data_IF_137657406945
#
_entry.id   IF_137657406945
#
_cell.length_a   1.000
_cell.length_b   1.000
_cell.length_c   1.000
_cell.angle_alpha   90.00
_cell.angle_beta   90.00
_cell.angle_gamma   90.00
#
_symmetry.space_group_name_H-M   'P 1'
#
loop_
_entity.id
_entity.type
_entity.pdbx_description
1 polymer ?
#
# COMPACT_ATOMS: atom_id res chain seq x y z
N UNK A 1 -2.59 -1.75 -25.06
CA UNK A 1 -2.01 -3.13 -24.56
C UNK A 1 -2.87 -3.94 -23.96
N UNK A 2 -2.79 -5.33 -24.10
CA UNK A 2 -4.33 -6.06 -22.82
C UNK A 2 -2.83 -7.22 -21.84
N UNK A 3 -3.30 -7.61 -21.04
CA UNK A 3 -2.67 -9.10 -20.26
C UNK A 3 -1.83 -9.85 -21.55
N UNK A 4 -0.71 -10.67 -20.69
CA UNK A 4 -0.27 -12.11 -21.45
C UNK A 4 -0.84 -12.76 -21.79
N UNK A 5 -0.84 -13.61 -23.18
CA UNK A 5 -1.81 -14.83 -23.70
C UNK A 5 -1.45 -16.22 -22.72
N UNK A 6 -2.37 -16.31 -22.27
CA UNK A 6 -2.29 -17.63 -20.94
C UNK A 6 -2.41 -18.94 -21.76
N UNK A 7 -2.41 -18.72 -23.38
CA UNK A 7 -2.37 -19.90 -24.26
C UNK A 7 -1.04 -19.79 -24.77
N UNK A 8 -0.10 -19.03 -24.78
CA UNK A 8 1.12 -19.09 -25.61
C UNK A 8 2.26 -18.68 -24.37
N UNK A 9 3.03 -19.34 -24.41
CA UNK A 9 4.78 -19.35 -23.56
C UNK A 9 5.65 -19.01 -24.65
N UNK A 10 5.25 -17.63 -25.10
CA UNK A 10 6.11 -16.76 -26.03
C UNK A 10 5.55 -14.88 -25.23
N UNK A 11 5.66 -15.07 -23.90
CA UNK A 11 4.72 -13.94 -23.53
C UNK A 11 4.12 -12.81 -24.03
N UNK A 12 3.20 -13.32 -25.58
CA UNK A 12 2.71 -12.29 -26.27
C UNK A 12 1.37 -11.58 -25.26
N UNK A 13 1.76 -10.30 -25.46
CA UNK A 13 0.75 -9.52 -24.90
C UNK A 13 -0.69 -9.58 -25.69
N UNK A 14 -1.69 -9.57 -25.03
CA UNK A 14 -3.40 -9.35 -26.11
C UNK A 14 -3.20 -7.83 -26.68
N UNK A 15 -3.78 -7.54 -27.39
CA UNK A 15 -4.16 -6.49 -28.02
C UNK A 15 -5.53 -6.03 -28.44
N UNK A 16 -6.15 -4.93 -28.43
CA UNK A 16 -7.25 -4.83 -29.10
C UNK A 16 -6.80 -2.89 -30.07
N UNK A 17 -7.94 -3.03 -31.17
CA UNK A 17 -7.59 -1.59 -31.84
C UNK A 17 -8.16 -0.43 -30.93
N UNK A 18 -7.30 0.61 -30.93
CA UNK A 18 -7.57 1.76 -30.55
C UNK A 18 -7.88 3.22 -31.10
N UNK A 19 -8.74 3.72 -31.46
CA UNK A 19 -8.57 4.72 -32.80
C UNK A 19 -9.12 5.78 -31.70
N UNK A 20 -8.73 7.14 -32.25
CA UNK A 20 -9.22 8.58 -31.67
C UNK A 20 -9.79 9.20 -32.41
N UNK A 21 -10.65 9.64 -32.42
CA UNK A 21 -11.09 11.11 -33.40
C UNK A 21 -11.58 12.40 -32.27
N UNK A 22 -10.53 13.04 -32.43
CA UNK A 22 -10.67 14.56 -32.16
C UNK A 22 -11.74 15.17 -32.48
N UNK A 23 -12.82 16.11 -31.60
CA UNK A 23 -13.69 16.48 -32.17
C UNK A 23 -13.64 18.33 -32.09
N UNK A 24 -12.44 18.62 -30.69
CA UNK A 24 -12.34 19.79 -30.30
C UNK A 24 -11.01 20.01 -29.53
N UNK A 25 -11.06 20.93 -28.81
CA UNK A 25 -9.90 21.16 -27.94
C UNK A 25 -10.05 20.40 -26.83
N UNK A 26 -11.63 20.32 -26.24
CA UNK A 26 -11.90 19.64 -24.83
C UNK A 26 -12.56 17.90 -24.91
N UNK A 27 -12.94 17.86 -26.41
CA UNK A 27 -13.78 16.50 -26.51
C UNK A 27 -12.89 16.02 -27.84
N UNK A 28 -13.08 14.50 -27.39
CA UNK A 28 -12.67 13.67 -28.53
C UNK A 28 -13.29 12.49 -28.18
N UNK A 29 -13.55 11.45 -28.80
CA UNK A 29 -14.03 9.86 -29.29
C UNK A 29 -13.35 9.32 -29.62
N UNK A 30 -13.29 7.97 -28.44
CA UNK A 30 -12.39 6.69 -28.60
C UNK A 30 -13.11 5.67 -29.19
N UNK A 31 -12.85 5.07 -30.08
CA UNK A 31 -13.22 3.49 -30.37
C UNK A 31 -11.98 2.49 -30.02
N UNK A 32 -12.69 1.60 -29.15
CA UNK A 32 -11.82 0.36 -28.83
C UNK A 32 -12.78 -0.52 -28.88
N UNK A 33 -12.44 -1.74 -29.13
CA UNK A 33 -13.12 -2.73 -29.67
C UNK A 33 -14.67 -2.42 -30.31
N UNK A 34 -15.35 -2.64 -29.55
CA UNK A 34 -17.22 -2.77 -30.61
C UNK A 34 -17.63 -1.21 -29.76
N UNK A 35 -17.20 -0.68 -28.74
CA UNK A 35 -17.23 0.94 -28.38
C UNK A 35 -16.90 1.85 -28.87
N UNK A 36 -18.13 2.67 -28.87
CA UNK A 36 -17.15 4.22 -29.01
C UNK A 36 -18.05 4.88 -27.64
N UNK A 37 -16.90 5.83 -27.45
CA UNK A 37 -16.89 6.69 -26.24
C UNK A 37 -16.37 8.18 -26.38
N UNK A 38 -17.54 8.70 -25.98
CA UNK A 38 -17.45 10.50 -25.66
C UNK A 38 -16.34 10.29 -24.32
N UNK A 39 -14.94 11.23 -24.92
CA UNK A 39 -14.06 11.65 -23.63
C UNK A 39 -14.27 13.08 -23.58
N UNK A 40 -13.87 13.78 -22.32
CA UNK A 40 -14.27 15.46 -21.98
C UNK A 40 -12.93 15.39 -21.36
N UNK A 41 -12.61 16.56 -21.70
CA UNK A 41 -11.30 17.20 -20.91
C UNK A 41 -10.95 17.11 -19.23
N UNK A 42 -10.48 16.23 -18.36
CA UNK A 42 -10.82 16.70 -17.16
C UNK A 42 -11.75 15.63 -16.47
N UNK A 43 -12.11 14.36 -17.44
CA UNK A 43 -13.05 13.74 -16.46
C UNK A 43 -12.64 12.16 -16.83
N UNK A 44 -13.14 11.10 -15.80
CA UNK A 44 -12.78 9.81 -15.80
C UNK A 44 -14.58 9.28 -16.89
N UNK A 45 -14.17 8.81 -17.83
CA UNK A 45 -15.80 7.77 -18.06
C UNK A 45 -16.20 7.03 -16.77
N UNK A 46 -17.15 6.23 -17.06
CA UNK A 46 -17.89 4.98 -16.39
C UNK A 46 -16.54 3.74 -16.83
N UNK A 47 -16.73 2.58 -15.73
CA UNK A 47 -16.30 1.47 -16.14
C UNK A 47 -16.35 1.07 -17.77
N UNK A 48 -15.58 1.00 -18.47
CA UNK A 48 -15.19 0.71 -19.98
C UNK A 48 -15.02 -0.94 -19.84
N UNK A 49 -16.32 -1.91 -20.14
CA UNK A 49 -15.47 -3.57 -20.62
C UNK A 49 -14.88 -3.50 -21.35
N UNK A 50 -13.34 -3.97 -21.81
CA UNK A 50 -12.55 -4.45 -22.95
C UNK A 50 -12.67 -6.07 -23.08
N UNK A 51 -12.45 -6.17 -24.28
CA UNK A 51 -13.07 -7.95 -24.59
C UNK A 51 -11.46 -7.81 -25.32
N UNK A 52 -11.03 -9.05 -25.06
CA UNK A 52 -9.58 -9.41 -25.38
C UNK A 52 -9.84 -10.83 -26.07
N UNK A 53 -9.48 -11.06 -27.03
CA UNK A 53 -9.76 -12.31 -27.68
C UNK A 53 -8.45 -13.00 -28.23
N UNK A 54 -8.49 -14.28 -27.45
CA UNK A 54 -7.35 -15.24 -26.73
C UNK A 54 -7.39 -16.68 -28.34
N UNK A 55 -6.47 -17.38 -28.01
CA UNK A 55 -6.63 -18.40 -28.88
C UNK A 55 -8.00 -19.56 -28.44
N UNK A 56 -8.04 -19.90 -29.38
CA UNK A 56 -9.22 -20.79 -29.26
C UNK A 56 -10.65 -20.68 -28.48
N UNK A 57 -11.18 -19.16 -28.89
CA UNK A 57 -12.38 -18.95 -29.18
C UNK A 57 -12.66 -18.00 -27.12
N UNK A 58 -12.00 -18.14 -26.94
CA UNK A 58 -12.15 -17.82 -24.94
C UNK A 58 -11.45 -16.21 -24.98
N UNK A 59 -12.49 -15.46 -24.33
CA UNK A 59 -12.25 -13.82 -24.19
C UNK A 59 -11.76 -13.48 -22.80
N UNK A 60 -10.76 -12.92 -23.06
CA UNK A 60 -10.61 -12.50 -21.59
C UNK A 60 -11.12 -11.38 -21.42
N UNK A 61 -12.05 -10.94 -20.56
CA UNK A 61 -12.45 -9.94 -19.92
C UNK A 61 -11.76 -8.70 -18.88
N UNK A 62 -11.87 -7.72 -19.14
CA UNK A 62 -11.61 -6.40 -18.13
C UNK A 62 -12.38 -5.35 -18.26
N UNK A 63 -11.79 -4.55 -16.89
CA UNK A 63 -12.28 -3.10 -17.04
C UNK A 63 -11.42 -1.42 -16.92
N UNK A 64 -11.46 -0.78 -17.28
CA UNK A 64 -11.23 0.22 -17.39
C UNK A 64 -11.73 1.60 -17.10
N UNK A 65 -11.31 2.75 -16.96
CA UNK A 65 -11.55 3.73 -16.95
C UNK A 65 -10.83 4.65 -18.14
N UNK A 66 -11.64 5.93 -18.72
CA UNK A 66 -10.26 6.38 -19.62
C UNK A 66 -10.46 7.86 -18.81
N UNK A 67 -9.39 8.89 -19.06
CA UNK A 67 -9.38 9.80 -18.57
C UNK A 67 -8.65 10.35 -19.76
N UNK A 68 -9.12 11.92 -20.18
CA UNK A 68 -8.34 13.32 -21.31
C UNK A 68 -8.03 13.85 -20.60
N UNK A 69 -6.34 14.08 -20.72
CA UNK A 69 -5.63 15.05 -20.09
C UNK A 69 -5.76 16.32 -21.15
N UNK A 70 -5.47 16.13 -21.76
CA UNK A 70 -5.04 17.15 -23.20
C UNK A 70 -5.65 16.69 -24.28
N UNK A 71 -5.60 18.21 -25.26
CA UNK A 71 -5.76 17.75 -26.66
C UNK A 71 -4.52 18.31 -27.40
N UNK A 72 -4.16 19.44 -26.87
CA UNK A 72 -3.45 20.80 -27.09
C UNK A 72 -2.60 21.01 -26.15
N UNK A 73 -1.25 21.47 -26.20
CA UNK A 73 -0.65 21.42 -27.19
C UNK A 73 0.05 20.04 -27.46
N UNK A 74 -0.26 18.95 -26.75
CA UNK A 74 0.05 17.54 -26.65
C UNK A 74 -1.13 16.71 -26.69
N UNK A 75 -1.55 15.45 -27.36
CA UNK A 75 -2.22 14.68 -26.78
C UNK A 75 -1.83 13.58 -25.97
N UNK A 76 -2.63 13.70 -24.66
CA UNK A 76 -2.43 13.09 -23.55
C UNK A 76 -3.61 12.14 -23.49
N UNK A 77 -3.29 10.97 -23.02
CA UNK A 77 -5.14 10.25 -22.86
C UNK A 77 -4.50 9.28 -21.54
N UNK A 78 -5.09 9.30 -20.29
CA UNK A 78 -5.11 8.37 -19.49
C UNK A 78 -5.87 6.78 -19.17
N UNK A 79 -5.12 6.06 -18.90
CA UNK A 79 -6.09 4.87 -19.02
C UNK A 79 -5.78 3.92 -17.49
N UNK A 80 -6.85 3.55 -16.65
CA UNK A 80 -6.62 3.35 -15.43
C UNK A 80 -5.87 1.95 -15.82
N UNK A 81 -5.05 1.21 -14.85
CA UNK A 81 -4.40 -0.31 -14.76
C UNK A 81 -5.87 -1.21 -15.54
N UNK A 82 -5.85 -2.22 -15.98
CA UNK A 82 -7.05 -3.20 -16.41
C UNK A 82 -7.29 -3.69 -15.48
N UNK A 83 -8.83 -3.93 -14.84
CA UNK A 83 -9.19 -4.72 -13.45
C UNK A 83 -9.72 -6.31 -14.17
N UNK A 84 -9.80 -6.92 -13.48
CA UNK A 84 -10.85 -8.51 -14.00
C UNK A 84 -11.76 -7.45 -13.90
N UNK A 85 -13.07 -8.30 -15.04
CA UNK A 85 -14.15 -7.94 -15.30
C UNK A 85 -15.02 -8.18 -14.18
N UNK A 86 -15.88 -7.69 -13.15
CA UNK A 86 -16.05 -8.70 -11.53
C UNK A 86 -17.95 -9.15 -12.49
N UNK A 87 -18.35 -9.01 -13.70
CA UNK A 87 -19.25 -9.60 -13.83
C UNK A 87 -18.97 -11.08 -14.69
N UNK A 88 -18.06 -11.12 -15.15
CA UNK A 88 -17.70 -12.31 -15.70
C UNK A 88 -16.08 -12.43 -15.51
N UNK A 89 -15.16 -12.86 -13.94
CA UNK A 89 -14.00 -12.75 -13.59
C UNK A 89 -12.96 -13.57 -14.32
N UNK A 90 -11.99 -13.49 -15.03
CA UNK A 90 -10.74 -14.73 -15.38
C UNK A 90 -10.39 -15.11 -14.29
N UNK A 91 -10.29 -14.63 -12.81
CA UNK A 91 -9.53 -15.35 -12.00
C UNK A 91 -10.60 -15.07 -10.89
N UNK A 92 -11.08 -15.62 -9.70
CA UNK A 92 -11.26 -15.24 -8.47
C UNK A 92 -11.52 -14.06 -7.60
N UNK A 93 -12.47 -13.28 -7.75
CA UNK A 93 -12.23 -11.74 -7.22
C UNK A 93 -13.38 -11.77 -6.20
N UNK A 94 -14.16 -12.92 -5.64
CA UNK A 94 -14.79 -12.96 -4.14
C UNK A 94 -15.21 -14.54 -3.96
N UNK A 95 -15.47 -14.70 -2.79
CA UNK A 95 -16.24 -15.83 -2.44
C UNK A 95 -17.42 -15.81 -2.06
N UNK A 96 -18.19 -16.39 -2.22
CA UNK A 96 -18.53 -17.24 -3.04
C UNK A 96 -18.14 -16.85 -4.85
N UNK A 97 -17.53 -17.90 -5.91
CA UNK A 97 -17.43 -16.61 -6.59
C UNK A 97 -18.47 -15.74 -7.39
N UNK A 98 -19.44 -16.47 -7.70
CA UNK A 98 -20.58 -15.38 -8.07
C UNK A 98 -21.26 -14.29 -7.17
N UNK A 99 -20.76 -13.90 -6.11
CA UNK A 99 -20.83 -12.69 -5.40
C UNK A 99 -20.55 -11.53 -5.98
N UNK A 100 -19.23 -11.42 -6.61
CA UNK A 100 -18.61 -10.62 -7.51
C UNK A 100 -19.65 -10.01 -9.04
N UNK A 101 -20.22 -11.26 -9.23
CA UNK A 101 -20.90 -11.12 -10.87
C UNK A 101 -22.44 -10.38 -9.99
N UNK A 102 -23.08 -10.72 -9.09
CA UNK A 102 -24.14 -10.43 -8.12
C UNK A 102 -23.77 -8.72 -7.94
N UNK A 103 -22.97 -8.35 -7.29
CA UNK A 103 -22.81 -7.15 -6.84
C UNK A 103 -22.44 -6.03 -8.14
N UNK A 104 -22.13 -6.63 -9.25
CA UNK A 104 -21.69 -5.81 -10.57
C UNK A 104 -22.87 -5.63 -11.29
N UNK A 105 -23.52 -6.43 -11.33
CA UNK A 105 -25.09 -6.26 -11.74
C UNK A 105 -25.93 -5.70 -11.44
N UNK A 106 -25.97 -5.37 -10.15
CA UNK A 106 -26.75 -4.58 -9.45
C UNK A 106 -26.64 -3.21 -8.80
N UNK A 107 -25.18 -3.11 -8.45
CA UNK A 107 -24.31 -1.33 -8.04
C UNK A 107 -23.72 -0.83 -9.33
N UNK A 108 -23.51 -1.45 -10.44
CA UNK A 108 -22.34 -1.32 -11.76
C UNK A 108 -21.35 -1.77 -11.23
N UNK A 109 -20.13 -2.54 -12.52
CA UNK A 109 -19.14 -2.23 -12.41
C UNK A 109 -18.17 -1.51 -11.65
N UNK A 110 -17.15 -2.20 -10.65
CA UNK A 110 -16.38 -1.42 -9.27
C UNK A 110 -14.67 -1.99 -9.57
N UNK A 111 -13.81 -1.25 -9.16
CA UNK A 111 -12.40 -1.92 -9.52
C UNK A 111 -12.09 -3.07 -8.74
N UNK A 112 -11.56 -3.95 -8.63
CA UNK A 112 -11.03 -5.14 -8.70
C UNK A 112 -9.76 -5.49 -8.32
N UNK A 113 -8.76 -4.67 -8.24
CA UNK A 113 -7.65 -4.48 -7.95
C UNK A 113 -6.95 -4.32 -6.23
N UNK A 114 -5.99 -4.87 -5.82
CA UNK A 114 -6.17 -4.67 -4.57
C UNK A 114 -5.43 -3.26 -3.77
N UNK A 115 -5.10 -2.48 -4.78
CA UNK A 115 -4.88 -1.18 -4.95
C UNK A 115 -5.10 0.02 -5.95
N UNK A 116 -6.70 -0.03 -5.71
CA UNK A 116 -7.45 0.86 -7.11
C UNK A 116 -6.94 1.71 -7.28
N UNK A 117 -6.48 2.43 -6.62
CA UNK A 117 -5.47 4.38 -6.83
C UNK A 117 -4.25 4.23 -7.10
N UNK A 118 -3.77 4.72 -8.51
CA UNK A 118 -2.60 4.41 -9.11
C UNK A 118 -2.01 5.73 -8.73
N UNK A 119 -1.65 4.85 -7.50
CA UNK A 119 -0.57 5.98 -6.83
C UNK A 119 0.93 6.75 -7.42
N UNK A 120 1.46 4.96 -8.18
CA UNK A 120 2.43 5.48 -9.45
C UNK A 120 2.05 6.48 -10.71
N UNK A 121 1.12 6.54 -10.87
CA UNK A 121 0.30 7.64 -12.17
C UNK A 121 1.03 9.15 -11.28
N UNK A 122 0.28 9.31 -10.18
CA UNK A 122 0.50 10.37 -9.49
C UNK A 122 2.23 10.66 -9.16
N UNK A 123 3.12 9.59 -8.42
CA UNK A 123 4.39 9.65 -8.51
C UNK A 123 5.16 10.31 -9.56
N UNK A 124 5.00 9.67 -10.82
CA UNK A 124 5.86 9.88 -11.97
C UNK A 124 4.77 11.28 -12.83
N UNK A 125 3.79 11.68 -12.31
CA UNK A 125 3.35 12.64 -13.12
C UNK A 125 2.80 12.00 -14.42
N UNK A 126 2.72 11.17 -14.26
CA UNK A 126 1.12 10.83 -15.36
C UNK A 126 -0.42 11.34 -15.61
N UNK A 127 -0.70 11.35 -14.06
CA UNK A 127 -1.47 12.41 -13.57
C UNK A 127 -1.37 13.20 -12.93
N UNK A 128 -2.18 14.30 -12.30
CA UNK A 128 -2.36 15.21 -11.15
C UNK A 128 -2.92 15.23 -9.93
N UNK A 129 -2.90 16.05 -9.52
CA UNK A 129 -3.73 15.47 -8.21
C UNK A 129 -5.31 15.64 -8.40
N UNK A 130 -5.56 16.48 -8.91
CA UNK A 130 -7.12 16.62 -9.25
C UNK A 130 -7.27 15.30 -9.68
N UNK A 131 -7.21 14.62 -11.15
CA UNK A 131 -6.90 13.03 -11.51
C UNK A 131 -7.24 11.84 -10.41
N UNK A 132 -6.06 12.14 -9.97
CA UNK A 132 -6.05 10.94 -8.60
C UNK A 132 -7.03 11.15 -7.89
N UNK A 133 -7.11 12.29 -6.76
CA UNK A 133 -8.32 12.84 -5.66
C UNK A 133 -9.84 12.13 -6.74
N UNK A 134 -10.17 12.73 -7.76
CA UNK A 134 -11.47 12.07 -8.18
C UNK A 134 -11.55 10.37 -8.47
N UNK A 135 -9.95 9.79 -9.31
CA UNK A 135 -10.23 8.61 -9.03
C UNK A 135 -10.38 7.79 -8.01
N UNK A 136 -9.71 8.24 -6.79
CA UNK A 136 -9.75 8.11 -5.16
C UNK A 136 -11.27 7.53 -4.90
N UNK A 137 -11.40 8.99 -4.88
CA UNK A 137 -13.57 9.37 -4.54
C UNK A 137 -14.27 8.59 -5.24
N UNK A 138 -14.29 8.23 -6.65
CA UNK A 138 -14.66 7.33 -7.61
C UNK A 138 -14.92 5.95 -6.86
N UNK A 139 -13.55 5.63 -6.47
CA UNK A 139 -13.32 4.26 -6.56
C UNK A 139 -14.08 4.06 -4.61
N UNK A 140 -13.65 4.83 -3.36
CA UNK A 140 -14.37 4.93 -2.63
C UNK A 140 -15.92 4.76 -2.75
N UNK A 141 -16.17 5.32 -3.63
CA UNK A 141 -18.04 5.59 -3.65
C UNK A 141 -18.18 4.32 -4.43
N UNK A 142 -17.97 3.81 -4.69
CA UNK A 142 -17.98 1.77 -5.09
C UNK A 142 -18.04 1.02 -3.86
N UNK A 143 -16.89 1.33 -3.35
CA UNK A 143 -16.49 0.42 -1.91
C UNK A 143 -17.87 1.00 -1.01
N UNK A 144 -18.23 2.26 -0.68
CA UNK A 144 -19.60 2.56 0.04
C UNK A 144 -20.30 1.84 -0.76
N UNK A 145 -20.99 1.88 -1.99
CA UNK A 145 -22.24 1.11 -2.52
C UNK A 145 -22.71 -0.42 -2.18
N UNK A 146 -21.23 -1.00 -2.00
CA UNK A 146 -20.94 -2.28 -1.35
C UNK A 146 -21.49 -2.75 0.14
N UNK A 147 -20.48 -1.83 0.55
CA UNK A 147 -21.03 -1.83 1.91
C UNK A 147 -22.43 -1.49 2.30
N UNK A 148 -22.78 -0.66 2.10
CA UNK A 148 -23.96 -0.38 2.43
C UNK A 148 -25.51 -1.05 1.73
N UNK A 149 -25.03 -2.29 0.82
CA UNK A 149 -25.60 -3.29 -0.02
C UNK A 149 -25.57 -4.78 0.79
N UNK A 150 -24.33 -4.57 1.63
CA UNK A 150 -24.05 -5.53 2.44
C UNK A 150 -24.93 -5.22 4.10
N UNK A 151 -24.63 -4.00 4.50
CA UNK A 151 -25.41 -3.93 5.74
C UNK A 151 -26.84 -4.06 5.72
N UNK A 152 -27.72 -3.17 4.70
CA UNK A 152 -28.94 -3.87 4.31
C UNK A 152 -29.20 -5.22 4.52
N UNK A 153 -28.31 -6.03 3.66
CA UNK A 153 -29.22 -6.92 3.24
C UNK A 153 -28.93 -8.28 4.27
N UNK A 154 -27.90 -7.83 4.81
CA UNK A 154 -27.32 -8.98 5.97
C UNK A 154 -28.12 -8.82 7.18
N UNK A 155 -28.46 -10.06 7.76
CA UNK A 155 -29.77 -9.61 9.39
C UNK A 155 -28.90 -9.82 10.47
N UNK A 156 -28.08 -10.81 10.23
CA UNK A 156 -27.09 -11.54 11.32
C UNK A 156 -26.10 -12.35 10.77
N UNK A 157 -24.79 -12.16 11.48
CA UNK A 157 -23.27 -12.70 10.87
C UNK A 157 -22.91 -11.28 10.84
N UNK A 158 -21.27 -11.14 10.23
CA UNK A 158 -20.87 -10.23 10.71
C UNK A 158 -19.90 -9.61 8.91
N UNK A 159 -19.79 -7.99 9.19
CA UNK A 159 -19.75 -7.41 8.02
C UNK A 159 -18.28 -6.88 8.64
N UNK A 160 -17.56 -7.06 7.13
CA UNK A 160 -15.84 -6.12 7.11
C UNK A 160 -15.64 -5.84 6.20
N UNK A 161 -15.74 -4.37 6.24
CA UNK A 161 -15.19 -3.69 5.27
C UNK A 161 -14.16 -2.84 5.33
N UNK A 162 -12.88 -2.45 4.78
CA UNK A 162 -11.87 -1.58 4.80
C UNK A 162 -12.10 -0.74 4.10
N UNK A 163 -12.07 0.64 4.12
CA UNK A 163 -11.99 2.15 2.99
C UNK A 163 -10.47 2.20 3.17
N UNK A 164 -9.76 1.84 1.88
CA UNK A 164 -8.35 2.41 2.09
C UNK A 164 -8.36 3.88 1.39
N UNK A 165 -8.94 5.25 0.91
CA UNK A 165 -9.20 6.16 0.75
C UNK A 165 -8.36 7.12 1.61
N UNK A 166 -8.60 6.98 3.24
CA UNK A 166 -7.58 7.43 4.40
C UNK A 166 -6.03 6.88 3.83
N UNK A 167 -5.83 5.46 4.16
CA UNK A 167 -4.86 5.39 3.31
C UNK A 167 -3.80 5.93 2.25
N UNK A 168 -4.74 5.75 1.28
CA UNK A 168 -4.31 6.24 -0.12
C UNK A 168 -3.72 8.04 0.10
N UNK A 169 -4.91 8.51 0.43
CA UNK A 169 -4.91 10.09 0.50
C UNK A 169 -3.41 10.50 1.32
N UNK A 170 -3.79 10.35 2.66
CA UNK A 170 -2.55 10.08 3.56
C UNK A 170 -1.30 9.90 3.07
N UNK A 171 -1.11 8.61 2.33
CA UNK A 171 0.13 8.77 1.10
C UNK A 171 0.37 9.63 0.31
N UNK A 172 -0.38 10.26 -0.45
CA UNK A 172 -0.13 11.12 -1.39
C UNK A 172 -0.14 12.44 -0.85
N UNK A 173 -0.99 12.80 0.00
CA UNK A 173 -1.29 14.42 0.28
C UNK A 173 -0.12 14.89 1.56
N UNK A 174 -0.16 13.96 2.30
CA UNK A 174 0.73 14.37 3.40
C UNK A 174 2.00 15.54 3.26
N UNK A 175 2.53 15.71 2.48
CA UNK A 175 3.29 16.75 1.69
C UNK A 175 2.37 18.41 1.95
N UNK A 176 1.69 17.77 1.94
CA UNK A 176 0.53 19.43 2.22
C UNK A 176 -0.02 19.59 3.71
N UNK A 177 0.62 18.91 4.46
CA UNK A 177 0.34 19.22 6.09
C UNK A 177 1.36 19.98 6.17
N UNK A 178 0.97 21.12 6.97
CA UNK A 178 2.56 22.21 7.89
C UNK A 178 2.65 23.16 7.25
N UNK A 179 3.62 23.34 7.38
CA UNK A 179 3.84 25.23 7.12
C UNK A 179 4.62 24.98 5.28
N UNK A 180 4.52 25.81 4.68
CA UNK A 180 5.08 26.45 3.39
C UNK A 180 6.30 26.01 3.31
N UNK A 181 6.93 25.43 2.84
CA UNK A 181 8.27 25.08 2.30
C UNK A 181 9.09 25.76 1.07
N UNK A 182 8.21 26.18 0.25
CA UNK A 182 9.01 27.40 -0.94
C UNK A 182 7.71 28.40 -1.59
N UNK A 183 8.02 29.59 -1.67
CA UNK A 183 7.00 30.27 -2.47
C UNK A 183 6.16 29.82 -3.93
N UNK A 184 7.03 29.20 -4.22
CA UNK A 184 6.41 28.34 -5.75
C UNK A 184 5.76 28.16 -5.66
N UNK A 185 5.31 26.97 -4.67
CA UNK A 185 4.53 26.09 -4.31
C UNK A 185 3.34 26.58 -3.27
N UNK A 186 2.75 27.54 -3.33
CA UNK A 186 2.16 28.31 -2.53
C UNK A 186 0.48 27.96 -3.18
N UNK A 187 0.27 27.62 -4.41
CA UNK A 187 -1.10 27.94 -4.78
C UNK A 187 -1.46 26.55 -5.05
N UNK A 188 -0.48 25.67 -4.98
CA UNK A 188 -0.86 24.38 -4.82
C UNK A 188 -1.37 23.79 -3.99
N UNK A 189 -0.69 24.33 -2.63
CA UNK A 189 -0.04 23.98 -1.29
C UNK A 189 -1.78 24.51 -0.66
N UNK A 190 -2.15 25.69 -1.07
CA UNK A 190 -3.37 25.71 -0.71
C UNK A 190 -4.77 25.37 -1.15
N UNK A 191 -4.08 24.49 -2.59
CA UNK A 191 -5.43 24.09 -3.17
C UNK A 191 -5.36 22.51 -1.96
N UNK A 192 -4.63 22.21 -1.67
CA UNK A 192 -4.58 20.66 -1.26
C UNK A 192 -4.84 20.26 0.47
N UNK A 193 -4.18 21.21 0.96
CA UNK A 193 -3.65 21.56 2.29
C UNK A 193 -5.11 20.33 3.50
N UNK A 194 -6.27 20.68 2.66
CA UNK A 194 -7.08 20.01 3.55
C UNK A 194 -7.66 19.26 2.59
N UNK A 195 -6.75 18.11 2.33
CA UNK A 195 -7.81 17.04 1.65
C UNK A 195 -7.49 15.97 2.22
N UNK A 196 -6.93 15.65 3.05
CA UNK A 196 -6.91 14.51 4.61
C UNK A 196 -7.89 15.21 5.24
N UNK A 197 -8.09 15.98 5.68
CA UNK A 197 -8.91 16.29 6.41
C UNK A 197 -10.51 15.93 6.11
N UNK A 198 -10.48 16.09 4.75
CA UNK A 198 -11.70 16.26 3.95
C UNK A 198 -11.90 14.93 3.72
N UNK A 199 -10.97 13.55 3.50
CA UNK A 199 -11.35 12.31 3.35
C UNK A 199 -12.17 11.86 5.08
N UNK A 200 -11.67 12.68 6.25
CA UNK A 200 -12.05 12.07 7.36
C UNK A 200 -13.22 12.39 7.97
N UNK A 201 -14.01 13.80 6.98
CA UNK A 201 -15.15 14.32 6.95
C UNK A 201 -15.43 13.37 6.34
N UNK A 202 -15.54 13.10 5.17
CA UNK A 202 -16.27 11.91 4.44
C UNK A 202 -16.32 10.29 5.33
N UNK A 203 -15.55 9.95 5.84
CA UNK A 203 -15.50 8.89 6.55
C UNK A 203 -16.70 9.14 7.91
N UNK A 204 -16.48 10.18 8.45
CA UNK A 204 -17.08 10.48 9.46
C UNK A 204 -19.11 10.37 9.14
N UNK A 205 -19.13 11.13 8.46
CA UNK A 205 -20.72 10.81 7.75
C UNK A 205 -20.96 9.54 7.60
N UNK A 206 -20.04 8.65 6.88
CA UNK A 206 -20.30 6.58 6.94
C UNK A 206 -20.39 6.70 8.43
N UNK A 207 -19.89 6.46 9.24
CA UNK A 207 -19.82 6.58 10.99
C UNK A 207 -21.56 6.85 10.88
N UNK A 208 -21.94 8.43 10.90
CA UNK A 208 -23.05 8.81 10.99
C UNK A 208 -24.13 7.41 10.46
N UNK A 209 -23.85 7.38 9.27
CA UNK A 209 -25.07 6.66 8.10
C UNK A 209 -25.12 5.60 8.98
N UNK A 210 -24.06 4.76 9.43
CA UNK A 210 -24.25 3.16 9.72
C UNK A 210 -24.87 3.61 11.07
N UNK A 211 -24.61 4.15 12.42
CA UNK A 211 -24.73 4.52 13.28
C UNK A 211 -26.52 4.53 13.55
N UNK A 212 -27.30 5.41 12.29
CA UNK A 212 -28.37 4.96 11.75
C UNK A 212 -29.41 4.41 11.28
N UNK A 213 -28.42 3.08 10.83
CA UNK A 213 -28.73 2.13 10.33
C UNK A 213 -29.04 0.66 11.35
N UNK A 214 -28.10 0.95 11.86
CA UNK A 214 -27.99 -0.05 13.21
C UNK A 214 -29.08 -0.60 14.21
N UNK A 215 -29.18 -0.96 14.83
CA UNK A 215 -30.04 -1.58 16.26
C UNK A 215 -29.33 -1.79 17.43
N UNK A 216 -29.48 -1.86 18.68
CA UNK A 216 -28.96 -2.29 19.93
C UNK A 216 -28.86 -3.58 19.77
N UNK A 217 -28.25 -4.18 18.93
CA UNK A 217 -27.70 -5.55 18.80
C UNK A 217 -26.92 -6.11 18.12
N UNK A 218 -26.29 -4.61 17.58
CA UNK A 218 -25.50 -4.85 16.45
C UNK A 218 -24.04 -3.89 17.13
N UNK A 219 -23.02 -4.63 17.15
CA UNK A 219 -21.78 -4.38 17.93
C UNK A 219 -21.28 -3.49 16.43
N UNK A 220 -20.38 -2.47 16.55
CA UNK A 220 -19.96 -1.81 15.74
C UNK A 220 -18.47 -1.11 16.49
N UNK A 221 -17.38 -1.63 15.47
CA UNK A 221 -16.46 -1.63 15.96
C UNK A 221 -15.54 -0.91 14.29
N UNK A 222 -14.24 0.02 14.86
CA UNK A 222 -13.90 0.88 13.95
C UNK A 222 -12.45 0.92 14.09
N UNK A 223 -11.84 0.28 12.95
CA UNK A 223 -10.30 0.17 13.39
C UNK A 223 -9.45 0.72 12.65
N UNK A 224 -8.73 1.33 12.91
CA UNK A 224 -7.39 1.37 11.79
C UNK A 224 -6.50 0.19 12.05
N UNK A 225 -5.34 -0.66 11.57
CA UNK A 225 -4.22 -1.33 11.09
C UNK A 225 -3.13 -0.42 11.74
N UNK A 226 -3.06 0.74 11.15
CA UNK A 226 -1.64 1.60 12.00
C UNK A 226 -2.24 3.54 11.87
N UNK A 227 -1.22 4.28 12.14
CA UNK A 227 -1.15 5.44 11.75
C UNK A 227 -0.56 6.10 11.16
N UNK A 228 -0.29 7.03 10.69
CA UNK A 228 0.56 7.78 9.71
C UNK A 228 1.39 9.04 10.21
N UNK A 229 2.46 9.62 9.67
CA UNK A 229 3.40 10.65 9.77
C UNK A 229 4.06 10.71 8.46
N UNK A 230 4.86 12.18 8.52
CA UNK A 230 5.29 12.48 7.35
C UNK A 230 6.64 11.36 7.09
N UNK A 231 6.80 11.15 5.31
CA UNK A 231 7.42 10.32 4.98
C UNK A 231 9.20 11.70 4.23
N UNK A 232 9.96 11.87 4.41
CA UNK A 232 10.56 13.04 3.85
C UNK A 232 11.93 12.95 3.72
N UNK A 233 12.57 11.93 3.87
CA UNK A 233 14.45 11.41 3.75
C UNK A 233 13.85 9.64 3.48
N UNK A 234 14.52 9.26 2.86
CA UNK A 234 14.77 7.62 2.85
C UNK A 234 16.19 7.18 3.00
N UNK A 235 16.09 6.04 3.72
CA UNK A 235 17.26 6.08 4.46
C UNK A 235 17.99 4.33 4.17
N UNK A 236 19.15 4.32 3.25
CA UNK A 236 19.60 3.06 3.11
C UNK A 236 20.60 1.95 3.65
N UNK A 237 20.16 1.48 4.50
CA UNK A 237 20.50 1.00 5.82
C UNK A 237 21.34 -0.17 5.12
N UNK A 238 21.40 -0.72 3.44
CA UNK A 238 22.32 -1.82 2.96
C UNK A 238 23.63 -0.87 2.68
N UNK A 239 23.57 0.47 2.29
CA UNK A 239 24.89 1.06 2.22
C UNK A 239 25.19 1.69 3.80
N UNK A 240 24.62 1.68 4.94
CA UNK A 240 25.05 2.46 5.88
C UNK A 240 25.57 0.88 6.25
N UNK A 241 25.55 -0.16 6.10
CA UNK A 241 26.01 -1.67 6.26
C UNK A 241 27.54 -1.81 5.37
N UNK A 242 27.30 -1.35 4.32
CA UNK A 242 28.28 -1.42 3.78
C UNK A 242 29.63 0.09 4.09
N UNK A 243 29.01 0.89 4.38
CA UNK A 243 29.88 2.00 4.62
C UNK A 243 30.86 1.34 6.16
N UNK A 244 29.89 0.78 7.16
CA UNK A 244 30.70 0.64 7.97
C UNK A 244 31.11 -0.91 8.37
N UNK A 245 31.35 -1.43 7.20
CA UNK A 245 32.31 -3.13 6.81
C UNK A 245 31.32 -4.29 7.40
N UNK A 246 29.95 -4.25 7.50
CA UNK A 246 29.21 -5.33 7.76
C UNK A 246 28.43 -6.09 6.30
N UNK A 247 28.83 -5.15 5.32
CA UNK A 247 27.83 -5.61 4.02
C UNK A 247 29.43 -5.43 3.06
N UNK A 248 29.66 -6.27 2.02
CA UNK A 248 30.91 -6.19 1.25
C UNK A 248 30.14 -6.69 -0.43
N UNK A 249 30.48 -5.93 -0.92
CA UNK A 249 30.66 -6.02 -2.75
C UNK A 249 31.61 -7.12 -3.20
N UNK A 250 31.14 -7.61 -3.75
CA UNK A 250 32.53 -8.37 -5.34
C UNK A 250 33.37 -7.20 -5.72
N UNK A 251 34.55 -7.63 -6.08
CA UNK A 251 35.51 -6.85 -6.12
C UNK A 251 35.50 -5.83 -7.63
N UNK A 252 35.63 -4.49 -7.38
CA UNK A 252 35.66 -3.90 -8.45
C UNK A 252 34.04 -3.02 -8.49
N UNK A 253 33.62 -3.25 -7.54
CA UNK A 253 31.91 -2.86 -7.75
C UNK A 253 31.95 -1.85 -6.66
N UNK A 254 30.94 -0.44 -7.15
CA UNK A 254 31.23 0.34 -6.19
C UNK A 254 29.29 0.12 -5.32
N UNK A 255 28.23 -0.43 -6.12
CA UNK A 255 26.99 -0.31 -5.94
C UNK A 255 26.17 -1.22 -6.30
N UNK A 256 25.39 -2.00 -5.78
CA UNK A 256 24.70 -3.28 -5.66
C UNK A 256 23.86 -2.48 -6.86
N UNK A 257 23.58 -4.59 -7.69
CA UNK A 257 21.51 -3.91 -8.22
C UNK A 257 21.04 -4.67 -7.43
N UNK A 258 19.53 -4.07 -8.01
CA UNK A 258 18.54 -4.64 -7.29
C UNK A 258 18.74 -6.56 -6.96
N UNK A 259 18.12 -6.76 -5.80
CA UNK A 259 18.06 -8.46 -5.17
C UNK A 259 19.62 -8.31 -4.60
N UNK A 260 20.30 -7.51 -3.92
CA UNK A 260 21.61 -8.25 -3.68
C UNK A 260 22.19 -8.63 -5.14
N UNK A 261 22.72 -8.09 -5.93
CA UNK A 261 23.26 -8.39 -7.26
C UNK A 261 24.85 -7.32 -6.86
N UNK A 262 25.48 -8.66 -7.08
CA UNK A 262 26.76 -8.11 -6.43
C UNK A 262 27.78 -8.15 -5.26
N UNK A 263 26.58 -8.76 -4.21
CA UNK A 263 27.18 -8.76 -2.77
C UNK A 263 27.92 -10.11 -2.67
N UNK A 264 29.08 -9.85 -2.16
CA UNK A 264 30.43 -10.42 -1.45
C UNK A 264 29.16 -11.27 -0.34
N UNK A 265 28.76 -12.30 -0.48
CA UNK A 265 28.28 -13.42 0.84
C UNK A 265 28.65 -14.15 1.22
N UNK A 266 30.61 -13.84 1.02
CA UNK A 266 31.07 -14.73 1.97
C UNK A 266 31.91 -13.95 2.76
N UNK A 267 31.73 -12.80 2.43
CA UNK A 267 32.38 -11.50 3.65
C UNK A 267 31.17 -10.89 4.22
N UNK A 268 30.28 -10.87 3.94
CA UNK A 268 28.87 -10.23 4.48
C UNK A 268 28.66 -10.41 5.72
N UNK A 269 28.32 -10.31 6.59
CA UNK A 269 27.32 -10.72 8.10
C UNK A 269 26.23 -9.79 8.25
N UNK A 270 25.82 -9.23 7.77
CA UNK A 270 24.10 -8.40 7.99
C UNK A 270 23.57 -8.01 6.92
N UNK A 271 22.42 -8.07 6.50
CA UNK A 271 22.11 -7.72 5.24
C UNK A 271 20.62 -6.89 5.79
N UNK A 272 19.80 -5.61 5.14
CA UNK A 272 18.33 -5.55 5.10
C UNK A 272 17.19 -5.53 3.99
N UNK A 273 16.44 -6.19 4.03
CA UNK A 273 15.67 -6.37 2.87
C UNK A 273 13.97 -5.82 3.20
N UNK A 274 13.12 -5.23 2.74
CA UNK A 274 12.04 -4.75 3.09
C UNK A 274 11.79 -3.66 3.83
N UNK A 275 11.07 -2.96 4.85
CA UNK A 275 10.21 -1.96 5.31
C UNK A 275 11.28 -1.68 6.63
N UNK A 276 11.84 -2.73 6.80
CA UNK A 276 12.49 -2.23 7.82
C UNK A 276 13.19 -3.88 8.52
N UNK A 277 13.36 -4.69 8.14
CA UNK A 277 13.93 -5.94 8.18
C UNK A 277 15.49 -5.96 8.31
N UNK A 278 16.42 -6.27 9.17
CA UNK A 278 17.48 -6.39 9.31
C UNK A 278 17.80 -8.20 9.70
N UNK A 279 18.88 -8.57 8.57
CA UNK A 279 19.07 -10.38 9.06
C UNK A 279 20.28 -10.06 8.69
N UNK A 280 20.88 -10.63 10.03
CA UNK A 280 22.33 -11.14 9.95
C UNK A 280 22.27 -12.82 8.87
N UNK A 281 23.69 -12.64 8.38
CA UNK A 281 24.13 -13.99 7.57
C UNK A 281 24.62 -14.94 8.00
N UNK A 282 23.51 -15.92 8.29
CA UNK A 282 24.04 -17.34 9.80
C UNK A 282 24.18 -18.64 8.48
N UNK A 283 25.13 -19.05 9.38
CA UNK A 283 25.08 -20.12 8.92
C UNK A 283 23.96 -21.04 8.66
N UNK A 284 23.69 -21.97 7.44
CA UNK A 284 22.56 -23.16 7.76
C UNK A 284 21.27 -22.54 7.55
N UNK A 285 21.29 -20.94 7.36
CA UNK A 285 19.67 -20.52 7.08
C UNK A 285 19.81 -19.24 5.88
N UNK A 286 20.97 -18.44 5.70
CA UNK A 286 21.22 -18.25 4.27
C UNK A 286 22.48 -18.88 3.60
N UNK A 287 22.43 -19.40 2.33
CA UNK A 287 23.24 -19.59 1.48
C UNK A 287 24.66 -20.40 1.67
N UNK A 288 24.79 -18.75 1.70
CA UNK A 288 26.32 -18.24 1.87
C UNK A 288 26.54 -17.81 3.43
N UNK A 289 26.01 -18.57 4.22
CA UNK A 289 25.91 -17.72 5.98
C UNK A 289 27.38 -18.10 6.44
N UNK A 290 27.79 -16.97 7.31
CA UNK A 290 29.09 -17.16 7.74
C UNK A 290 29.31 -16.94 9.17
N UNK A 291 28.01 -15.94 9.83
CA UNK A 291 28.01 -16.29 11.23
C UNK A 291 27.73 -17.45 11.66
N UNK A 292 28.37 -18.27 12.46
CA UNK A 292 27.88 -19.53 13.18
C UNK A 292 27.65 -19.51 14.73
N UNK A 293 28.05 -18.90 15.12
CA UNK A 293 27.55 -18.96 16.73
C UNK A 293 26.83 -17.97 16.96
N UNK A 294 26.21 -18.54 17.81
CA UNK A 294 25.08 -17.86 18.83
C UNK A 294 25.51 -16.31 19.97
N UNK A 295 26.77 -16.68 20.33
CA UNK A 295 26.82 -15.29 20.46
C UNK A 295 27.61 -14.54 20.00
N UNK A 296 27.99 -14.81 18.42
CA UNK A 296 28.63 -14.01 18.13
C UNK A 296 27.64 -12.80 17.25
N UNK A 297 26.19 -14.08 17.07
CA UNK A 297 25.14 -13.48 16.44
C UNK A 297 24.79 -12.49 17.38
N UNK A 298 24.45 -12.55 19.00
CA UNK A 298 24.07 -11.73 19.67
C UNK A 298 24.66 -10.30 19.96
N UNK A 299 26.36 -10.86 19.64
CA UNK A 299 27.05 -9.26 20.06
C UNK A 299 27.10 -8.60 18.78
N UNK A 300 26.70 -9.18 17.51
CA UNK A 300 26.54 -8.66 15.94
C UNK A 300 25.25 -7.70 16.24
N UNK A 301 23.88 -8.39 16.51
CA UNK A 301 22.95 -7.47 16.69
C UNK A 301 23.07 -6.35 17.69
N UNK A 302 23.76 -7.02 18.91
CA UNK A 302 23.76 -5.07 19.94
C UNK A 302 24.62 -4.60 19.12
N UNK A 303 25.67 -4.19 18.97
CA UNK A 303 26.56 -3.44 18.21
C UNK A 303 26.50 -2.90 17.12
N UNK A 304 24.87 -3.82 16.09
CA UNK A 304 24.56 -3.01 14.94
C UNK A 304 23.48 -2.34 15.42
N UNK A 305 22.56 -2.56 16.71
CA UNK A 305 21.88 -2.04 16.96
C UNK A 305 22.34 -0.41 17.82
N UNK A 306 23.34 -0.55 18.27
CA UNK A 306 23.59 0.69 19.28
C UNK A 306 24.39 1.81 18.17
N UNK A 307 24.98 1.29 17.40
CA UNK A 307 25.70 2.03 16.24
C UNK A 307 24.51 2.58 15.34
N UNK A 308 23.42 2.14 14.83
CA UNK A 308 22.02 2.79 14.43
C UNK A 308 21.48 3.71 15.31
N UNK A 309 21.36 3.46 16.20
CA UNK A 309 20.92 4.19 17.31
C UNK A 309 21.43 5.39 16.91
N UNK A 310 22.68 5.22 17.02
CA UNK A 310 23.38 6.99 16.87
C UNK A 310 23.28 7.22 15.69
N UNK A 311 22.89 6.58 14.68
CA UNK A 311 23.15 7.25 13.09
C UNK A 311 22.06 8.78 12.94
N UNK A 312 23.03 9.76 12.88
CA UNK A 312 22.43 11.00 12.62
C UNK A 312 22.30 11.83 11.20
N UNK A 313 21.20 12.43 10.97
CA UNK A 313 20.77 12.59 9.40
C UNK A 313 21.91 14.17 9.88
N UNK A 314 22.88 14.34 8.80
CA UNK A 314 24.08 15.31 8.72
C UNK A 314 23.43 16.69 8.37
N UNK A 315 22.11 16.78 7.96
CA UNK A 315 21.75 17.85 7.16
C UNK A 315 20.98 18.68 8.63
N UNK A 316 20.72 17.79 9.51
CA UNK A 316 19.36 18.38 10.63
C UNK A 316 20.42 18.17 12.16
N UNK A 317 21.10 17.19 11.92
CA UNK A 317 21.39 16.59 13.83
C UNK A 317 20.55 15.48 13.92
N UNK A 318 19.34 15.39 13.50
CA UNK A 318 18.17 14.29 14.10
C UNK A 318 18.48 13.20 14.14
N UNK A 319 18.19 12.21 14.99
CA UNK A 319 18.24 10.37 15.03
C UNK A 319 17.43 10.08 13.85
N UNK A 320 18.44 9.07 13.02
CA UNK A 320 17.29 8.71 11.70
C UNK A 320 16.37 7.30 11.91
N UNK A 321 16.83 6.73 12.93
CA UNK A 321 16.38 5.18 13.82
C UNK A 321 15.75 5.82 15.52
N UNK A 322 14.47 5.50 15.65
CA UNK A 322 14.06 5.63 16.66
C UNK A 322 14.17 4.56 17.65
N UNK A 323 13.82 3.26 17.35
CA UNK A 323 14.18 2.29 18.14
C UNK A 323 14.63 0.96 17.16
N UNK A 324 15.08 -0.34 17.67
CA UNK A 324 15.31 -1.54 17.10
C UNK A 324 14.66 -2.78 18.23
N UNK A 325 13.59 -3.43 17.59
CA UNK A 325 13.45 -4.45 17.97
C UNK A 325 13.95 -5.98 17.64
N UNK A 326 14.01 -6.54 18.62
CA UNK A 326 15.20 -7.85 18.38
C UNK A 326 13.72 -8.80 18.35
N UNK A 327 13.77 -9.82 17.53
CA UNK A 327 12.68 -10.45 16.61
C UNK A 327 12.46 -11.59 17.84
N UNK A 328 13.48 -11.97 18.58
CA UNK A 328 13.33 -13.01 19.06
C UNK A 328 12.64 -12.84 20.67
N UNK A 329 13.04 -11.70 20.75
CA UNK A 329 11.98 -10.84 21.87
C UNK A 329 10.42 -10.10 21.48
N UNK A 330 10.15 -9.95 20.63
CA UNK A 330 8.97 -9.55 20.18
C UNK A 330 7.49 -10.87 19.60
N UNK A 331 8.58 -11.55 18.55
CA UNK A 331 7.91 -12.97 17.94
C UNK A 331 7.45 -14.12 19.00
N UNK A 332 6.57 -14.71 18.71
CA UNK A 332 6.70 -15.72 19.58
C UNK A 332 5.71 -16.78 18.45
N UNK A 333 5.91 -17.75 18.72
CA UNK A 333 5.04 -19.36 17.74
C UNK A 333 6.25 -19.84 16.94
N UNK A 334 5.39 -20.70 15.80
CA UNK A 334 6.29 -21.54 15.23
C UNK A 334 6.81 -20.92 14.08
N UNK A 335 6.80 -19.82 13.56
CA UNK A 335 7.33 -19.01 12.38
C UNK A 335 8.07 -18.04 13.24
N UNK A 336 8.21 -17.72 13.97
CA UNK A 336 9.55 -16.70 14.76
C UNK A 336 10.83 -17.25 13.81
N UNK A 337 11.64 -18.37 13.32
CA UNK A 337 12.52 -17.93 12.53
C UNK A 337 12.18 -17.62 11.41
N UNK A 338 11.39 -17.32 11.02
CA UNK A 338 11.29 -16.93 9.61
C UNK A 338 11.02 -15.40 9.59
N UNK A 339 11.33 -14.79 10.74
CA UNK A 339 10.98 -13.29 10.81
C UNK A 339 12.70 -12.91 10.57
N UNK A 340 13.02 -11.00 10.27
CA UNK A 340 14.08 -10.70 10.34
C UNK A 340 14.84 -11.24 11.78
N UNK A 341 16.18 -10.57 12.23
CA UNK A 341 16.75 -10.50 12.81
C UNK A 341 16.55 -9.34 14.47
N UNK A 342 16.13 -8.60 13.00
CA UNK A 342 15.90 -7.17 14.28
C UNK A 342 14.92 -6.25 13.11
N UNK A 343 14.11 -5.43 13.89
CA UNK A 343 13.03 -4.55 13.21
C UNK A 343 13.51 -3.26 13.76
N UNK A 344 13.43 -2.15 12.30
CA UNK A 344 14.20 -1.07 12.50
C UNK A 344 12.91 -0.01 13.10
N UNK A 345 12.87 0.35 13.61
CA UNK A 345 11.75 1.52 13.76
C UNK A 345 12.30 3.02 13.49
N UNK A 346 11.67 3.28 12.17
CA UNK A 346 12.45 4.60 11.95
C UNK A 346 12.10 6.00 12.60
N UNK A 347 12.46 7.12 12.96
CA UNK A 347 12.21 8.50 13.16
C UNK A 347 10.84 8.61 12.53
N UNK A 348 10.42 9.67 13.08
CA UNK A 348 9.40 10.52 12.24
C UNK A 348 10.01 11.50 10.94
N UNK A 349 9.48 11.43 10.02
CA UNK A 349 10.43 12.12 8.86
C UNK A 349 10.83 10.88 7.62
N UNK A 350 11.34 9.77 8.49
CA UNK A 350 12.59 9.03 7.47
C UNK A 350 11.46 7.66 7.46
N UNK A 351 12.45 6.59 6.43
CA UNK A 351 11.37 5.48 6.08
C UNK A 351 13.08 4.26 5.60
N UNK A 352 12.87 3.44 5.51
CA UNK A 352 13.40 2.79 4.33
C UNK A 352 13.33 3.01 2.98
N UNK A 353 14.55 3.57 2.81
CA UNK A 353 15.14 4.10 1.57
C UNK A 353 13.93 3.32 0.03
N UNK A 354 13.72 3.39 -1.33
CA UNK A 354 12.99 2.85 -2.28
C UNK A 354 14.43 1.70 -2.55
N UNK A 355 15.10 1.90 -2.46
CA UNK A 355 16.53 1.41 -3.59
C UNK A 355 17.20 -0.45 -2.21
N UNK A 356 16.45 0.66 -0.79
CA UNK A 356 17.27 -0.81 0.42
C UNK A 356 15.79 -1.18 0.76
N UNK A 357 14.85 -1.03 0.23
CA UNK A 357 13.65 -2.17 0.19
C UNK A 357 14.13 -3.35 -0.81
N UNK A 358 14.57 -3.18 -1.61
CA UNK A 358 15.00 -4.17 -2.69
C UNK A 358 16.05 -4.35 -2.69
N UNK A 359 17.18 -4.81 -1.58
CA UNK A 359 18.72 -4.74 -1.53
C UNK A 359 19.65 -4.52 -2.02
N UNK A 360 19.27 -3.10 -2.69
CA UNK A 360 19.98 -2.25 -3.23
C UNK A 360 21.06 -1.35 -2.74
N UNK A 361 22.46 -1.29 -3.04
CA UNK A 361 23.42 -0.43 -2.21
C UNK A 361 23.78 0.83 -3.34
N UNK A 362 23.73 1.46 -2.97
CA UNK A 362 24.06 3.09 -3.43
C UNK A 362 24.95 3.65 -2.73
N UNK A 363 25.55 4.62 -3.17
CA UNK A 363 26.57 5.65 -2.44
C UNK A 363 26.29 6.90 -1.55
N UNK A 364 24.52 6.67 -1.08
CA UNK A 364 23.91 7.89 -0.52
C UNK A 364 23.24 6.96 0.83
N UNK A 365 23.69 7.21 2.08
CA UNK A 365 22.91 6.60 3.19
C UNK A 365 21.79 7.45 3.69
N UNK A 366 21.45 8.26 2.76
CA UNK A 366 20.02 9.07 3.46
C UNK A 366 20.02 9.82 1.92
N UNK A 367 18.68 9.78 1.68
CA UNK A 367 17.95 10.78 0.22
C UNK A 367 17.05 10.94 0.34
N UNK A 368 16.66 12.72 -0.22
CA UNK A 368 15.48 13.37 0.35
C UNK A 368 14.58 12.23 -0.98
N UNK A 369 13.44 12.36 -0.01
CA UNK A 369 11.86 12.01 -1.11
C UNK A 369 11.22 13.23 -1.81
N UNK A 370 11.73 13.19 -3.36
CA UNK A 370 10.96 13.69 -4.12
C UNK A 370 9.87 13.24 -4.74
N UNK A 371 9.65 12.10 -4.17
CA UNK A 371 8.21 11.22 -4.78
C UNK A 371 6.95 12.23 -4.08
N UNK A 372 5.50 11.89 -4.57
CA UNK A 372 4.29 12.68 -4.03
C UNK A 372 4.34 11.75 -3.28
N UNK A 373 4.42 10.27 -2.65
CA UNK A 373 4.43 9.40 -1.75
C UNK A 373 4.87 10.46 -0.17
N UNK A 374 4.37 10.78 0.44
CA UNK A 374 4.52 11.99 1.50
C UNK A 374 4.51 11.44 2.69
N UNK A 375 3.45 10.44 2.98
CA UNK A 375 3.04 9.93 3.92
C UNK A 375 3.41 8.48 4.04
N UNK A 376 3.47 8.28 5.32
CA UNK A 376 4.06 6.48 5.41
C UNK A 376 4.13 6.20 7.09
N UNK A 377 3.93 5.11 7.26
CA UNK A 377 3.45 4.20 8.63
C UNK A 377 4.66 3.33 8.93
N UNK A 378 4.97 2.81 7.72
CA UNK A 378 6.57 1.85 8.04
C UNK A 378 7.61 2.40 8.82
N UNK A 379 7.62 2.47 10.11
CA UNK A 379 8.22 3.45 10.84
C UNK A 379 8.29 3.11 11.98
N UNK A 380 8.44 3.38 13.33
CA UNK A 380 8.32 3.16 14.54
C UNK A 380 7.54 2.67 14.85
N UNK A 381 6.31 2.07 15.31
CA UNK A 381 5.30 1.98 15.82
C UNK A 381 4.56 2.47 16.70
N UNK A 382 5.23 3.40 17.97
CA UNK A 382 5.14 3.67 18.98
C UNK A 382 4.12 5.22 17.91
N UNK A 383 4.85 5.59 17.26
CA UNK A 383 4.80 6.75 16.30
C UNK A 383 3.50 7.01 15.55
N UNK A 384 3.13 5.83 15.29
CA UNK A 384 1.87 5.75 14.25
C UNK A 384 0.92 4.85 14.89
N UNK A 385 0.32 5.13 15.95
CA UNK A 385 -0.64 4.02 16.61
C UNK A 385 -1.80 4.13 15.78
N UNK A 386 -2.89 3.09 15.08
CA UNK A 386 -3.90 2.87 14.98
C UNK A 386 -4.88 3.46 15.84
N UNK A 387 -6.31 3.32 15.13
CA UNK A 387 -7.14 3.93 16.25
C UNK A 387 -8.69 2.71 16.64
N UNK A 388 -9.19 2.84 17.31
CA UNK A 388 -10.15 2.31 17.97
C UNK A 388 -11.14 2.56 18.32
N UNK A 389 -12.54 2.52 18.16
CA UNK A 389 -13.69 2.90 18.67
C UNK A 389 -14.56 1.68 18.29
N UNK A 390 -15.32 1.58 19.51
CA UNK A 390 -16.60 1.02 20.04
C UNK A 390 -17.82 1.25 20.16
N UNK A 391 -19.11 0.90 20.06
CA UNK A 391 -20.27 0.93 20.30
C UNK A 391 -20.51 0.25 21.48
N UNK A 392 -19.70 -0.10 22.13
CA UNK A 392 -19.55 -1.15 23.28
C UNK A 392 -18.99 -0.50 24.47
N UNK A 393 -18.97 -0.35 25.56
CA UNK A 393 -17.97 -0.27 26.44
C UNK A 393 -17.02 -1.46 26.59
N UNK A 394 -15.70 -1.39 26.73
CA UNK A 394 -14.67 -2.38 26.27
C UNK A 394 -14.08 -2.37 27.97
N UNK A 395 -13.43 -2.90 28.33
CA UNK A 395 -13.05 -3.80 29.42
C UNK A 395 -11.00 -3.37 29.53
N UNK A 396 -10.72 -2.72 28.31
CA UNK A 396 -9.14 -2.11 28.58
C UNK A 396 -9.14 -0.62 28.04
N UNK A 397 -8.50 0.16 28.14
CA UNK A 397 -8.12 1.62 27.99
C UNK A 397 -6.83 1.57 26.96
N UNK A 398 -5.98 0.52 26.75
CA UNK A 398 -5.45 -0.11 26.00
C UNK A 398 -5.23 -1.18 25.06
N UNK A 399 -6.60 -1.23 23.91
CA UNK A 399 -7.13 -2.67 23.23
C UNK A 399 -5.58 -2.72 21.92
N UNK A 400 -5.74 -4.05 21.73
CA UNK A 400 -4.85 -4.15 20.37
C UNK A 400 -4.94 -4.50 19.43
N UNK A 401 -4.89 -4.44 18.08
CA UNK A 401 -5.52 -4.72 17.27
C UNK A 401 -5.28 -6.69 16.97
N UNK A 402 -4.43 -7.85 18.21
CA UNK A 402 -4.98 -9.07 18.48
C UNK A 402 -6.40 -9.11 18.97
N UNK A 403 -7.08 -8.00 19.56
CA UNK A 403 -8.22 -8.45 20.72
C UNK A 403 -9.28 -8.29 19.80
N UNK A 404 -9.08 -7.91 18.60
CA UNK A 404 -10.06 -7.83 17.48
C UNK A 404 -10.58 -9.28 17.03
N UNK A 405 -10.24 -10.50 16.48
CA UNK A 405 -10.31 -11.69 16.73
C UNK A 405 -11.13 -12.27 17.99
N UNK A 406 -10.96 -12.43 18.71
CA UNK A 406 -11.44 -13.07 20.25
C UNK A 406 -12.14 -12.46 20.68
N UNK A 407 -12.92 -11.04 20.64
CA UNK A 407 -13.56 -10.37 21.06
C UNK A 407 -14.98 -10.53 20.12
N UNK A 408 -14.39 -11.10 18.15
CA UNK A 408 -15.67 -11.38 17.41
C UNK A 408 -15.55 -13.00 17.30
N UNK A 409 -14.86 -13.49 17.60
CA UNK A 409 -15.59 -15.03 17.98
C UNK A 409 -16.08 -15.45 19.58
N UNK A 410 -16.19 -14.36 21.33
CA UNK A 410 -16.94 -14.04 21.96
C UNK A 410 -18.44 -13.49 21.14
N UNK A 411 -18.53 -12.96 20.72
CA UNK A 411 -19.53 -12.08 20.47
C UNK A 411 -20.34 -13.41 19.86
N UNK A 412 -20.03 -13.88 18.64
CA UNK A 412 -20.76 -15.06 17.72
C UNK A 412 -21.46 -16.10 19.25
N UNK A 413 -20.46 -16.45 20.09
CA UNK A 413 -20.59 -17.85 21.35
C UNK A 413 -19.77 -18.55 21.18
N UNK A 414 -18.60 -18.50 20.26
CA UNK A 414 -17.29 -19.32 19.94
C UNK A 414 -16.52 -18.68 21.03
N UNK A 415 -16.12 -19.89 21.61
CA UNK A 415 -14.94 -19.82 22.58
C UNK A 415 -13.66 -20.05 21.64
N UNK A 416 -12.71 -18.98 21.83
CA UNK A 416 -11.63 -18.38 21.32
C UNK A 416 -10.85 -19.11 21.73
N UNK A 417 -9.75 -20.05 20.79
CA UNK A 417 -8.65 -21.03 20.72
C UNK A 417 -7.49 -20.61 21.53
N UNK A 418 -6.80 -20.93 22.12
CA UNK A 418 -5.97 -21.02 23.64
C UNK A 418 -4.97 -20.24 22.87
N UNK A 419 -4.49 -20.94 21.46
CA UNK A 419 -3.25 -20.29 21.03
C UNK A 419 -3.03 -18.39 19.98
N UNK A 420 -4.24 -18.33 20.46
CA UNK A 420 -4.70 -16.49 20.16
C UNK A 420 -4.18 -16.01 21.55
N UNK A 421 -3.18 -14.60 20.95
CA UNK A 421 -2.42 -14.13 21.69
C UNK A 421 -3.44 -12.92 22.80
N UNK A 422 -4.32 -12.31 21.62
CA UNK A 422 -5.01 -11.32 22.08
C UNK A 422 -6.83 -11.28 23.06
N UNK A 423 -6.78 -10.50 23.55
CA UNK A 423 -8.33 -10.96 24.85
C UNK A 423 -9.32 -10.38 23.80
N UNK A 424 -10.19 -11.08 24.60
CA UNK A 424 -11.59 -10.36 24.43
C UNK A 424 -12.04 -8.78 25.35
N UNK A 425 -12.34 -7.78 24.39
CA UNK A 425 -12.70 -6.60 24.79
C UNK A 425 -13.92 -6.66 25.52
N UNK A 426 -15.01 -6.59 25.36
CA UNK A 426 -16.45 -6.45 25.89
C UNK A 426 -17.20 -7.63 26.99
#
# INVERSE_FOLDING_TARGET
>A
KGPKNPFRNDDSILKIPLKIFLKSKDELTVEVGNQTIALKKGEFTEWIRLKFNTSFGIKLRCICKFFLKSVEPYFELYITPLNIDPEKPALPVSHPFIYSSYLSKILGDYSTLGISDDTWALNERVIDEDAFLKLAYDNHSDKEKIFFNSLNKIKKGLIVNVFDISDTVQHMFFRYIGKKRNPEDIIEFEKYQNEIEKVYVKLDSIVEKVINQINDRTVLIIVSDHGFKSFRKGVNINSWLFANGYLHLKNGVKNSEKYFRNVDWAKTKAYALGLGGLYINQKGRESQGIVTRLDEKEKLKKEITEKLLDLKDEETGEKVIKNIYDADEVYRGPYKNEAPDLLIGYSEGYRASWDSVIGKITDKIIEVNEKSWSGDHCIDPEIVPGVFFCNRKINTDNPEIIDIAPTVLNLFGITPPHYMDGKNLI
#
